data_IF_313189394919
#
_entry.id   IF_313189394919
#
_cell.length_a   1.000
_cell.length_b   1.000
_cell.length_c   1.000
_cell.angle_alpha   90.00
_cell.angle_beta   90.00
_cell.angle_gamma   90.00
#
_symmetry.space_group_name_H-M   'P 1'
#
loop_
_entity.id
_entity.type
_entity.pdbx_description
1 polymer ?
#
# COMPACT_ATOMS: atom_id res chain seq x y z
N UNK A 1 37.87 15.76 10.92
CA UNK A 1 36.23 15.96 10.54
C UNK A 1 36.21 14.66 10.72
N UNK A 2 34.99 14.75 11.65
CA UNK A 2 33.91 13.57 11.90
C UNK A 2 32.54 13.80 10.72
N UNK A 3 32.39 12.71 9.30
CA UNK A 3 31.73 12.89 8.73
C UNK A 3 30.48 12.03 9.35
N UNK A 4 29.72 12.79 9.13
CA UNK A 4 28.16 12.35 10.10
C UNK A 4 27.59 11.39 9.22
N UNK A 5 26.83 10.21 9.60
CA UNK A 5 26.71 9.42 8.73
C UNK A 5 25.76 9.92 8.19
N UNK A 6 25.40 9.74 6.52
CA UNK A 6 24.37 10.21 5.53
C UNK A 6 23.34 9.70 5.64
N UNK A 7 21.96 10.32 6.42
CA UNK A 7 21.05 10.41 6.46
C UNK A 7 20.33 9.89 4.69
N UNK A 8 20.88 8.87 3.98
CA UNK A 8 20.48 9.38 2.71
C UNK A 8 20.02 7.55 2.46
N UNK A 9 20.92 6.28 2.87
CA UNK A 9 20.32 5.22 2.46
C UNK A 9 18.98 5.15 3.74
N UNK A 10 18.12 5.81 2.54
CA UNK A 10 16.82 5.03 3.02
C UNK A 10 16.29 3.71 3.65
N UNK A 11 15.96 3.48 4.64
CA UNK A 11 15.73 2.28 5.49
C UNK A 11 15.06 1.27 5.30
N UNK A 12 14.63 1.27 4.05
CA UNK A 12 13.99 0.57 3.11
C UNK A 12 14.60 0.24 1.86
N UNK A 13 15.66 0.94 1.72
CA UNK A 13 16.72 0.38 0.66
C UNK A 13 17.49 -1.19 1.03
N UNK A 14 17.21 -2.53 0.82
CA UNK A 14 18.09 -3.15 0.97
C UNK A 14 19.89 -3.16 1.13
N UNK A 15 20.38 -3.64 1.83
CA UNK A 15 21.91 -3.95 1.84
C UNK A 15 21.92 -4.53 0.24
N UNK A 16 23.10 -4.33 -0.61
CA UNK A 16 23.26 -4.56 -1.87
C UNK A 16 23.39 -6.25 -2.03
N UNK A 17 23.59 -6.76 -0.72
CA UNK A 17 23.89 -8.40 -0.78
C UNK A 17 23.24 -9.13 -0.82
N UNK A 18 21.56 -8.87 -0.42
CA UNK A 18 20.76 -9.78 -0.49
C UNK A 18 19.50 -10.17 -1.42
N UNK A 19 19.77 -10.29 -2.37
CA UNK A 19 18.51 -10.17 -3.69
C UNK A 19 17.22 -10.69 -3.79
N UNK A 20 17.09 -12.10 -2.73
CA UNK A 20 16.12 -12.76 -2.56
C UNK A 20 14.89 -12.15 -2.10
N UNK A 21 15.78 -11.25 -0.94
CA UNK A 21 15.24 -10.27 -0.32
C UNK A 21 15.00 -9.08 -0.93
N UNK A 22 14.95 -9.13 -2.18
CA UNK A 22 14.17 -7.35 -2.84
C UNK A 22 13.67 -8.24 -3.64
N UNK A 23 13.37 -9.64 -4.37
CA UNK A 23 12.19 -9.70 -5.31
C UNK A 23 11.21 -10.13 -4.12
N UNK A 24 11.22 -10.50 -3.28
CA UNK A 24 10.00 -10.43 -2.61
C UNK A 24 9.43 -9.03 -2.08
N UNK A 25 10.25 -8.12 -2.16
CA UNK A 25 9.58 -7.16 -1.64
C UNK A 25 9.54 -6.26 -2.91
N UNK A 26 9.52 -6.43 -3.88
CA UNK A 26 9.82 -6.16 -5.15
C UNK A 26 7.70 -6.39 -5.51
N UNK A 27 7.25 -7.59 -5.05
CA UNK A 27 6.14 -8.23 -5.39
C UNK A 27 5.20 -7.32 -4.43
N UNK A 28 5.25 -7.63 -3.38
CA UNK A 28 4.45 -6.91 -2.65
C UNK A 28 4.33 -5.74 -2.28
N UNK A 29 5.34 -4.72 -2.65
CA UNK A 29 5.24 -3.31 -3.13
C UNK A 29 4.44 -3.11 -4.49
N UNK A 30 4.52 -4.18 -5.35
CA UNK A 30 3.78 -4.08 -6.43
C UNK A 30 2.62 -4.00 -6.48
N UNK A 31 2.29 -4.80 -5.76
CA UNK A 31 0.94 -5.52 -4.97
C UNK A 31 0.16 -4.23 -4.25
N UNK A 32 0.71 -3.86 -3.24
CA UNK A 32 0.12 -2.53 -2.60
C UNK A 32 0.00 -0.97 -3.42
N UNK A 33 0.78 -1.35 -4.63
CA UNK A 33 0.54 -0.11 -5.43
C UNK A 33 -0.76 -0.51 -6.63
N UNK A 34 -0.73 -1.76 -6.45
CA UNK A 34 -1.97 -2.52 -7.89
C UNK A 34 -3.03 -1.96 -6.96
N UNK A 35 -3.28 -1.92 -5.48
CA UNK A 35 -4.25 -2.33 -4.54
C UNK A 35 -4.74 -0.77 -4.37
N UNK A 36 -3.60 0.42 -4.04
CA UNK A 36 -3.97 1.96 -4.51
C UNK A 36 -4.10 2.26 -5.30
N UNK A 37 -3.99 2.02 -6.32
CA UNK A 37 -4.84 2.53 -8.26
C UNK A 37 -5.99 1.79 -8.24
N UNK A 38 -6.02 0.56 -7.83
CA UNK A 38 -7.61 0.24 -7.35
C UNK A 38 -8.53 1.23 -6.93
N UNK A 39 -8.17 1.45 -5.61
CA UNK A 39 -8.96 2.43 -4.82
C UNK A 39 -9.35 3.98 -5.20
N UNK A 40 -8.07 4.30 -6.03
CA UNK A 40 -7.99 5.91 -6.75
C UNK A 40 -9.33 5.84 -7.96
N UNK A 41 -9.08 4.19 -8.38
CA UNK A 41 -9.97 4.52 -10.01
C UNK A 41 -11.72 4.37 -9.46
N UNK A 42 -11.63 3.50 -8.02
CA UNK A 42 -12.86 3.38 -7.78
C UNK A 42 -13.75 4.64 -6.88
N UNK A 43 -12.57 5.68 -6.13
CA UNK A 43 -13.07 6.76 -5.99
C UNK A 43 -13.22 7.93 -7.24
N UNK A 44 -12.83 7.60 -7.99
CA UNK A 44 -12.94 8.46 -8.89
C UNK A 44 -14.53 8.19 -10.06
N UNK A 45 -14.78 7.19 -9.82
CA UNK A 45 -15.52 6.72 -10.28
C UNK A 45 -17.10 6.53 -9.16
N UNK A 46 -17.15 7.07 -8.14
CA UNK A 46 -18.01 7.42 -7.38
C UNK A 46 -18.10 8.63 -7.07
N UNK A 47 -16.89 9.77 -7.40
CA UNK A 47 -16.90 11.02 -7.15
C UNK A 47 -17.74 11.40 -8.66
N UNK A 48 -17.46 11.11 -9.45
CA UNK A 48 -18.26 11.69 -11.03
C UNK A 48 -19.66 10.81 -11.04
N UNK A 49 -20.07 9.97 -9.94
CA UNK A 49 -21.55 9.91 -10.01
C UNK A 49 -21.85 10.66 -9.15
N UNK A 50 -21.71 11.28 -7.97
CA UNK A 50 -22.30 12.38 -7.37
C UNK A 50 -22.15 13.73 -8.33
N UNK A 51 -23.57 13.47 -9.04
CA UNK A 51 -23.30 14.65 -10.01
C UNK A 51 -23.60 16.25 -9.86
N UNK A 52 -23.03 16.86 -10.26
CA UNK A 52 -23.04 18.34 -9.85
C UNK A 52 -24.35 18.73 -10.22
N UNK A 53 -25.24 19.66 -9.31
CA UNK A 53 -26.64 19.79 -9.76
C UNK A 53 -26.90 21.03 -10.46
N UNK A 54 -26.44 20.83 -11.67
CA UNK A 54 -26.44 22.12 -12.86
C UNK A 54 -26.84 21.71 -14.02
N UNK A 55 -26.57 20.37 -14.74
CA UNK A 55 -26.46 20.02 -16.43
C UNK A 55 -27.79 18.81 -16.50
N UNK A 56 -29.09 19.23 -16.40
CA UNK A 56 -29.91 18.56 -17.24
C UNK A 56 -29.86 17.55 -18.13
N UNK A 57 -28.41 16.64 -18.44
CA UNK A 57 -28.10 16.33 -19.32
C UNK A 57 -27.66 14.61 -18.37
N UNK A 58 -28.96 14.11 -18.29
CA UNK A 58 -28.34 12.42 -17.81
C UNK A 58 -26.83 12.20 -17.44
N UNK A 59 -26.97 12.47 -16.30
CA UNK A 59 -25.66 11.84 -15.18
C UNK A 59 -25.66 10.51 -15.23
N UNK A 60 -25.29 9.69 -15.64
CA UNK A 60 -25.30 8.32 -15.84
C UNK A 60 -24.70 8.25 -14.36
N UNK A 61 -26.43 8.12 -13.18
CA UNK A 61 -26.15 7.30 -12.27
C UNK A 61 -26.04 6.14 -11.68
N UNK A 62 -24.96 6.18 -11.39
CA UNK A 62 -24.64 4.18 -10.33
C UNK A 62 -25.80 4.39 -9.57
N UNK A 63 -26.31 3.41 -9.57
CA UNK A 63 -27.33 3.07 -8.49
C UNK A 63 -27.05 3.16 -7.06
N UNK A 64 -27.82 2.76 -6.45
CA UNK A 64 -27.08 3.06 -4.76
C UNK A 64 -26.30 1.73 -4.09
N UNK A 65 -26.85 0.52 -4.63
CA UNK A 65 -26.47 -0.86 -4.95
C UNK A 65 -25.11 -0.90 -5.41
N UNK A 66 -24.65 -0.22 -6.48
CA UNK A 66 -23.48 0.06 -6.79
C UNK A 66 -22.37 0.87 -6.33
N UNK A 67 -22.71 1.45 -5.46
CA UNK A 67 -22.06 2.75 -5.07
C UNK A 67 -21.70 1.81 -3.56
N UNK A 68 -22.54 1.33 -3.16
CA UNK A 68 -22.31 0.31 -1.63
C UNK A 68 -21.21 -0.61 -2.17
N UNK A 69 -21.74 -1.03 -2.70
CA UNK A 69 -20.42 -2.54 -3.36
C UNK A 69 -18.96 -1.97 -3.66
N UNK A 70 -19.59 -0.16 -4.59
CA UNK A 70 -18.04 0.20 -4.59
C UNK A 70 -17.07 0.71 -3.71
N UNK A 71 -18.12 1.88 -2.81
CA UNK A 71 -17.77 1.78 -1.42
C UNK A 71 -16.71 0.42 -0.39
N UNK A 72 -17.58 -0.56 -0.24
CA UNK A 72 -16.93 -2.25 -0.11
C UNK A 72 -15.75 -2.18 -0.58
N UNK A 73 -15.89 -2.50 -2.04
CA UNK A 73 -14.34 -2.35 -2.43
C UNK A 73 -13.43 -1.70 -2.37
N UNK A 74 -13.64 -0.29 -1.49
CA UNK A 74 -12.54 0.34 -1.42
C UNK A 74 -12.23 -0.37 0.14
N UNK A 75 -12.96 -0.14 1.18
CA UNK A 75 -12.59 -1.16 2.48
C UNK A 75 -12.02 -1.83 1.92
N UNK A 76 -12.46 -3.21 1.23
CA UNK A 76 -11.41 -4.67 1.48
C UNK A 76 -9.98 -3.92 0.86
N UNK A 77 -9.76 -3.09 -0.14
CA UNK A 77 -8.16 -2.60 -0.48
C UNK A 77 -7.74 -2.08 0.55
N UNK A 78 -8.34 -1.14 1.66
CA UNK A 78 -7.27 -0.45 2.56
C UNK A 78 -7.21 -1.41 3.27
N UNK A 79 -8.03 -2.61 3.81
CA UNK A 79 -7.57 -3.57 4.50
C UNK A 79 -6.74 -4.24 4.28
N UNK A 80 -6.80 -4.88 3.13
CA UNK A 80 -5.44 -5.91 2.23
C UNK A 80 -4.11 -4.87 2.06
N UNK A 81 -4.32 -3.62 2.19
CA UNK A 81 -3.11 -2.89 2.08
C UNK A 81 -2.21 -2.67 3.67
N UNK A 82 -3.34 -2.46 4.43
CA UNK A 82 -3.30 -2.39 5.89
C UNK A 82 -2.38 -4.11 6.56
N UNK A 83 -3.24 -5.01 6.08
CA UNK A 83 -2.83 -6.20 6.97
C UNK A 83 -1.16 -6.54 5.85
N UNK A 84 -0.90 -6.40 4.47
CA UNK A 84 0.23 -6.34 3.82
C UNK A 84 1.16 -5.48 4.85
N UNK A 85 1.17 -4.17 4.97
CA UNK A 85 2.27 -3.07 6.09
C UNK A 85 2.11 -3.85 7.28
N UNK A 86 1.49 -3.86 8.35
CA UNK A 86 1.55 -4.64 9.14
C UNK A 86 2.38 -5.89 9.41
N UNK A 87 1.87 -7.25 8.43
CA UNK A 87 2.69 -8.60 8.79
C UNK A 87 3.85 -8.50 7.63
N UNK A 88 4.62 -7.09 6.78
CA UNK A 88 5.85 -7.29 7.09
C UNK A 88 6.37 -6.00 7.86
N UNK A 89 5.76 -5.52 8.67
CA UNK A 89 6.54 -4.55 9.81
C UNK A 89 6.77 -6.27 11.04
N UNK A 90 5.60 -6.60 11.33
CA UNK A 90 6.24 -7.66 11.72
C UNK A 90 7.19 -9.01 11.66
N UNK A 91 7.27 -9.51 10.55
CA UNK A 91 8.26 -9.95 9.95
C UNK A 91 9.28 -9.95 10.19
N UNK A 92 10.08 -7.95 9.73
CA UNK A 92 11.08 -7.79 10.18
C UNK A 92 11.57 -7.53 11.36
N UNK A 93 10.68 -6.96 12.67
CA UNK A 93 10.63 -7.13 13.83
C UNK A 93 11.27 -8.50 14.36
N UNK A 94 11.04 -9.51 14.10
CA UNK A 94 11.48 -10.57 14.02
C UNK A 94 12.61 -11.31 13.37
N UNK A 95 13.00 -10.76 11.89
CA UNK A 95 14.14 -11.03 11.73
C UNK A 95 15.12 -10.37 12.59
N UNK A 96 14.96 -8.82 12.65
CA UNK A 96 16.08 -8.28 13.54
C UNK A 96 15.77 -8.91 15.24
N UNK A 97 14.88 -9.51 15.62
CA UNK A 97 15.63 -9.94 16.88
C UNK A 97 16.62 -11.02 16.88
N UNK A 98 16.22 -12.21 15.81
CA UNK A 98 16.98 -13.77 15.52
C UNK A 98 17.80 -13.01 15.15
N UNK A 99 18.37 -12.06 14.43
CA UNK A 99 19.62 -11.24 14.12
C UNK A 99 20.48 -10.72 15.48
N UNK A 100 20.13 -10.36 16.41
CA UNK A 100 20.59 -9.89 17.42
C UNK A 100 20.89 -10.90 18.00
N UNK A 101 20.05 -12.38 19.08
CA UNK A 101 20.34 -13.32 19.29
C UNK A 101 21.23 -15.01 18.50
N UNK A 102 21.46 -14.38 17.34
CA UNK A 102 22.34 -14.95 16.91
C UNK A 102 23.75 -14.53 16.85
N UNK A 103 23.75 -12.89 17.34
CA UNK A 103 25.34 -12.16 17.07
C UNK A 103 25.68 -12.50 18.64
N UNK A 104 25.03 -12.60 19.64
CA UNK A 104 25.20 -12.86 21.02
C UNK A 104 25.72 -14.37 21.14
N UNK A 105 25.56 -15.05 20.12
CA UNK A 105 26.04 -16.58 20.49
C UNK A 105 27.88 -16.76 19.94
#
# INVERSE_FOLDING_TARGET
MSELPHLSADRWMPAADAPEFTRIRTSAMADLSRASRGIKSIARILHNSIGDGTDEMVSASIDELDKQNLAGAIECLADFIYENIESETFNEAEIERMKREACHE
#
